data_IF_727487902815
#
_entry.id   IF_727487902815
#
_cell.length_a   1.000
_cell.length_b   1.000
_cell.length_c   1.000
_cell.angle_alpha   90.00
_cell.angle_beta   90.00
_cell.angle_gamma   90.00
#
_symmetry.space_group_name_H-M   'P 1'
#
loop_
_entity.id
_entity.type
_entity.pdbx_description
1 polymer ?
#
# COMPACT_ATOMS: atom_id res chain seq x y z
N UNK A 1 11.44 14.12 -6.72
CA UNK A 1 10.14 13.82 -6.93
C UNK A 1 9.48 14.75 -7.21
N UNK A 2 8.77 14.17 -8.17
CA UNK A 2 7.98 15.46 -8.85
C UNK A 2 6.16 15.10 -8.34
N UNK A 3 5.36 16.50 -8.26
CA UNK A 3 4.03 16.48 -7.63
C UNK A 3 3.13 15.51 -8.21
N UNK A 4 3.54 15.51 -9.44
CA UNK A 4 2.57 14.13 -10.38
C UNK A 4 3.09 12.94 -9.66
N UNK A 5 3.94 12.45 -9.39
CA UNK A 5 4.49 11.07 -8.36
C UNK A 5 3.81 11.33 -7.43
N UNK A 6 3.88 11.90 -6.81
CA UNK A 6 2.69 12.30 -5.34
C UNK A 6 1.22 12.29 -5.72
N UNK A 7 1.11 12.50 -6.44
CA UNK A 7 -0.60 12.92 -6.66
C UNK A 7 -1.03 10.94 -7.35
N UNK A 8 -0.21 11.18 -7.91
CA UNK A 8 -0.24 9.65 -8.29
C UNK A 8 -0.94 8.32 -7.06
N UNK A 9 -0.19 8.61 -5.81
CA UNK A 9 -0.39 7.59 -4.90
C UNK A 9 -1.87 8.35 -4.32
N UNK A 10 -2.20 9.28 -4.29
CA UNK A 10 -3.74 9.80 -3.84
C UNK A 10 -4.79 9.07 -5.28
N UNK A 11 -4.26 9.16 -6.14
CA UNK A 11 -5.36 8.65 -7.53
C UNK A 11 -5.10 7.18 -7.79
N UNK A 12 -4.22 6.05 -6.37
CA UNK A 12 -3.95 4.86 -6.47
C UNK A 12 -5.02 4.59 -5.30
N UNK A 13 -5.21 5.23 -4.18
CA UNK A 13 -6.21 5.06 -3.36
C UNK A 13 -7.36 5.28 -3.85
N UNK A 14 -8.21 6.24 -4.92
CA UNK A 14 -9.01 6.31 -5.30
C UNK A 14 -9.44 4.85 -6.10
N UNK A 15 -8.35 4.39 -7.13
CA UNK A 15 -8.42 3.03 -7.82
C UNK A 15 -8.88 2.21 -6.78
N UNK A 16 -7.94 1.76 -5.45
CA UNK A 16 -8.13 0.64 -4.65
C UNK A 16 -9.78 0.77 -4.05
N UNK A 17 -10.41 2.26 -3.59
CA UNK A 17 -11.83 2.25 -3.39
C UNK A 17 -12.64 2.12 -4.29
N UNK A 18 -12.34 1.95 -5.78
CA UNK A 18 -13.33 2.01 -6.71
C UNK A 18 -13.60 1.04 -6.78
N UNK A 19 -12.45 -0.76 -6.68
CA UNK A 19 -12.47 -1.82 -6.69
C UNK A 19 -12.38 -2.27 -5.81
N UNK A 20 -12.30 -1.77 -4.28
CA UNK A 20 -13.17 -2.53 -3.49
C UNK A 20 -14.17 -2.67 -3.33
N UNK A 21 -15.20 -2.05 -4.34
CA UNK A 21 -16.81 -2.39 -4.25
C UNK A 21 -17.25 -3.02 -5.70
N UNK A 22 -16.09 -3.27 -6.66
CA UNK A 22 -16.68 -4.53 -7.82
C UNK A 22 -16.75 -5.97 -7.62
N UNK A 23 -16.70 -6.10 -8.83
CA UNK A 23 -16.98 -8.33 -8.22
C UNK A 23 -15.79 -8.39 -7.93
N UNK A 24 -15.44 -9.39 -6.70
CA UNK A 24 -14.49 -10.46 -6.75
C UNK A 24 -13.87 -10.87 -7.99
N UNK A 25 -14.41 -11.72 -8.89
CA UNK A 25 -14.29 -11.98 -10.15
C UNK A 25 -13.28 -11.31 -10.84
N UNK A 26 -13.82 -10.44 -11.01
CA UNK A 26 -13.26 -9.08 -11.83
C UNK A 26 -12.38 -8.43 -11.41
N UNK A 27 -11.66 -8.10 -10.02
CA UNK A 27 -11.02 -7.43 -9.61
C UNK A 27 -10.13 -8.06 -8.59
N UNK A 28 -8.71 -8.24 -8.04
CA UNK A 28 -7.64 -8.59 -7.80
C UNK A 28 -8.01 -8.18 -6.49
N UNK A 29 -8.33 -6.59 -6.07
CA UNK A 29 -8.48 -5.83 -4.85
C UNK A 29 -9.49 -6.52 -4.20
N UNK A 30 -10.60 -6.40 -4.83
CA UNK A 30 -11.87 -6.98 -4.35
C UNK A 30 -11.83 -7.97 -3.92
N UNK A 31 -11.21 -9.14 -4.43
CA UNK A 31 -10.67 -10.45 -4.11
C UNK A 31 -10.03 -10.45 -2.67
N UNK A 32 -9.13 -9.99 -2.69
CA UNK A 32 -8.44 -9.52 -1.48
C UNK A 32 -9.46 -8.98 -0.64
N UNK A 33 -9.61 -8.53 -0.48
CA UNK A 33 -10.33 -7.95 0.41
C UNK A 33 -11.71 -9.00 0.66
N UNK A 34 -12.12 -9.61 0.15
CA UNK A 34 -13.06 -10.56 0.40
C UNK A 34 -12.76 -11.78 1.04
N UNK A 35 -11.46 -11.96 0.96
CA UNK A 35 -10.60 -13.15 1.66
C UNK A 35 -10.29 -12.30 3.08
N UNK A 36 -10.73 -11.04 3.78
CA UNK A 36 -10.41 -10.70 5.18
C UNK A 36 -9.24 -9.61 5.37
N UNK A 37 -9.12 -9.13 6.17
CA UNK A 37 -8.02 -8.79 7.06
C UNK A 37 -7.52 -9.62 7.01
N UNK A 38 -6.70 -10.67 7.62
CA UNK A 38 -6.16 -11.59 8.00
C UNK A 38 -5.26 -11.84 6.90
N UNK A 39 -5.85 -11.88 5.56
CA UNK A 39 -5.44 -12.25 4.00
C UNK A 39 -4.46 -10.65 4.08
N UNK A 40 -5.02 -9.98 3.70
CA UNK A 40 -4.13 -8.98 3.22
C UNK A 40 -2.48 -8.45 4.50
N UNK A 41 -3.15 -8.58 5.52
CA UNK A 41 -2.12 -8.40 6.07
C UNK A 41 -1.07 -8.55 6.20
N UNK A 42 -1.35 -10.56 5.75
CA UNK A 42 -0.14 -11.94 5.62
C UNK A 42 0.42 -10.89 4.27
N UNK A 43 0.01 -10.59 3.09
CA UNK A 43 0.72 -9.83 2.29
C UNK A 43 1.53 -8.67 2.49
N UNK A 44 1.22 -7.86 3.23
CA UNK A 44 2.01 -6.47 4.07
C UNK A 44 2.87 -7.32 4.75
N UNK A 45 2.98 -7.85 5.68
CA UNK A 45 3.91 -8.62 5.95
C UNK A 45 5.53 -9.57 4.97
N UNK A 46 4.33 -10.45 4.17
CA UNK A 46 5.58 -11.21 3.58
C UNK A 46 6.41 -9.65 2.24
N UNK A 47 5.41 -9.12 1.95
CA UNK A 47 6.37 -8.06 1.31
C UNK A 47 7.36 -7.11 1.85
N UNK A 48 6.56 -6.76 2.94
CA UNK A 48 8.19 -6.03 3.97
C UNK A 48 9.19 -6.90 4.37
N UNK A 49 8.90 -8.04 4.24
CA UNK A 49 10.32 -9.11 4.41
C UNK A 49 11.18 -8.90 3.25
N UNK A 50 10.56 -9.18 1.99
CA UNK A 50 11.03 -9.34 0.81
C UNK A 50 11.50 -8.17 0.57
N UNK A 51 11.17 -6.89 0.63
CA UNK A 51 11.82 -5.59 0.79
C UNK A 51 12.99 -5.22 0.83
N UNK A 52 13.08 -5.99 2.40
CA UNK A 52 14.10 -5.63 3.42
C UNK A 52 15.52 -6.92 2.83
N UNK A 53 15.27 -8.04 2.90
CA UNK A 53 15.69 -8.90 1.83
C UNK A 53 16.56 -8.38 0.69
N UNK A 54 15.88 -7.93 -0.57
CA UNK A 54 16.24 -7.21 -1.54
C UNK A 54 17.00 -6.23 -1.33
N UNK A 55 17.30 -4.98 -0.39
CA UNK A 55 18.09 -4.35 0.01
C UNK A 55 18.89 -4.57 0.69
N UNK A 56 19.14 -5.38 1.10
CA UNK A 56 20.21 -6.46 1.55
C UNK A 56 21.03 -7.50 0.77
N UNK A 57 20.68 -7.58 -0.31
CA UNK A 57 21.17 -8.37 -1.45
C UNK A 57 21.54 -7.37 -2.37
N UNK A 58 21.07 -6.32 -2.37
CA UNK A 58 21.74 -5.23 -2.90
C UNK A 58 21.26 -5.26 -4.61
N UNK A 59 19.93 -5.49 -4.40
CA UNK A 59 19.18 -5.83 -5.95
C UNK A 59 18.29 -4.66 -5.97
N UNK A 60 18.48 -3.67 -6.45
CA UNK A 60 17.75 -2.31 -6.70
C UNK A 60 15.87 -2.80 -7.58
N UNK A 61 16.80 -3.70 -8.79
CA UNK A 61 15.35 -3.66 -9.45
C UNK A 61 14.51 -4.55 -8.84
N UNK A 62 14.61 -5.40 -7.88
CA UNK A 62 13.69 -6.25 -6.86
C UNK A 62 13.19 -5.33 -5.91
N UNK A 63 14.13 -4.57 -5.49
CA UNK A 63 14.15 -3.55 -3.90
C UNK A 63 12.98 -2.92 -4.82
N UNK A 64 12.81 -2.37 -5.98
CA UNK A 64 11.97 -1.07 -6.32
C UNK A 64 10.21 -2.03 -6.48
N UNK A 65 10.33 -3.30 -7.15
CA UNK A 65 8.90 -4.32 -7.55
C UNK A 65 8.38 -4.17 -6.13
N UNK A 66 9.25 -5.13 -5.13
CA UNK A 66 8.59 -5.39 -3.59
C UNK A 66 8.07 -4.18 -2.98
N UNK A 67 8.74 -3.03 -3.43
CA UNK A 67 8.12 -1.85 -2.72
C UNK A 67 7.15 -1.37 -2.81
N UNK A 68 7.42 -1.48 -4.23
CA UNK A 68 5.60 -1.30 -4.96
C UNK A 68 4.63 -2.11 -4.79
N UNK A 69 5.02 -3.41 -4.42
CA UNK A 69 3.87 -4.33 -3.87
C UNK A 69 3.50 -3.93 -2.54
N UNK A 70 4.95 -3.71 -1.86
CA UNK A 70 3.95 -3.47 -0.43
C UNK A 70 3.28 -2.39 -0.10
N UNK A 71 3.53 -1.09 -0.74
CA UNK A 71 2.66 -0.01 -0.76
C UNK A 71 1.72 -0.01 -1.40
N UNK A 72 1.57 -0.49 -2.11
CA UNK A 72 -0.41 -1.23 -2.94
C UNK A 72 -0.95 -1.95 -1.51
N UNK A 73 -0.24 -2.82 -0.99
CA UNK A 73 -0.82 -3.72 -0.25
C UNK A 73 -1.63 -2.84 0.95
N UNK A 74 -0.12 -2.16 1.73
CA UNK A 74 -0.66 -1.27 2.77
C UNK A 74 -1.72 -0.24 2.74
N UNK A 75 -1.96 -0.32 1.14
CA UNK A 75 -2.90 1.28 0.94
C UNK A 75 -4.26 0.28 0.84
N UNK A 76 -4.26 -1.38 0.39
CA UNK A 76 -5.22 -1.89 0.42
C UNK A 76 -5.55 -2.43 2.17
N UNK A 77 -4.81 -2.52 3.20
CA UNK A 77 -5.13 -2.62 4.77
C UNK A 77 -5.45 -1.71 4.83
N UNK A 78 -5.33 0.02 4.52
CA UNK A 78 -5.81 0.70 4.93
C UNK A 78 -7.31 0.84 4.83
N UNK A 79 -7.79 0.69 3.59
CA UNK A 79 -8.95 0.64 3.09
C UNK A 79 -9.92 -0.33 4.15
N UNK A 80 -9.39 -1.61 3.92
CA UNK A 80 -10.02 -2.37 4.85
C UNK A 80 -10.37 -1.75 5.95
N UNK A 81 -9.26 -1.76 6.64
CA UNK A 81 -9.66 -0.58 8.20
C UNK A 81 -9.92 0.39 8.30
N UNK A 82 -11.06 1.07 6.76
CA UNK A 82 -11.11 2.56 6.52
C UNK A 82 -10.44 3.80 7.71
N UNK A 83 -8.86 3.53 7.11
CA UNK A 83 -8.16 4.42 6.83
C UNK A 83 -7.62 4.86 6.18
N UNK A 84 -7.70 6.27 6.23
CA UNK A 84 -6.84 6.26 5.14
C UNK A 84 -5.64 7.02 5.06
N UNK A 85 -5.16 7.17 3.44
CA UNK A 85 -3.13 7.47 3.26
C UNK A 85 -3.26 8.89 4.08
N UNK A 86 -4.25 10.05 3.82
CA UNK A 86 -3.90 11.45 4.71
C UNK A 86 -3.96 10.78 6.57
N UNK A 87 -4.68 10.20 7.06
CA UNK A 87 -4.25 9.90 8.15
C UNK A 87 -2.97 9.49 8.57
N UNK A 88 -2.15 8.69 7.93
CA UNK A 88 -0.96 8.43 8.17
C UNK A 88 -0.03 9.09 7.97
N UNK A 89 0.00 10.05 7.26
CA UNK A 89 0.78 11.21 6.39
C UNK A 89 0.34 12.46 7.67
N UNK A 90 -0.63 12.38 8.03
CA UNK A 90 -0.80 13.25 9.38
C UNK A 90 0.00 12.83 10.95
N UNK A 91 -0.29 11.66 10.94
CA UNK A 91 0.98 10.83 12.28
C UNK A 91 2.42 11.55 11.81
N UNK A 92 2.48 11.08 10.77
CA UNK A 92 3.98 11.61 10.23
C UNK A 92 4.76 13.25 10.12
N UNK A 93 3.75 13.78 9.61
CA UNK A 93 3.53 15.30 9.85
C UNK A 93 4.24 15.80 11.51
N UNK A 94 3.17 15.10 12.14
CA UNK A 94 3.01 15.37 13.81
C UNK A 94 4.07 14.86 14.43
N UNK A 95 4.93 14.18 14.23
CA UNK A 95 6.28 13.45 14.04
C UNK A 95 7.52 14.18 13.91
N UNK A 96 7.29 15.25 12.80
CA UNK A 96 8.78 15.63 12.14
C UNK A 96 8.42 17.10 12.15
N UNK A 97 7.42 17.66 12.36
CA UNK A 97 7.25 19.28 12.74
C UNK A 97 8.66 19.97 13.89
N UNK A 98 9.43 20.65 13.02
CA UNK A 98 9.87 21.83 13.74
C UNK A 98 9.42 22.24 15.16
N UNK A 99 10.25 22.39 15.69
CA UNK A 99 9.80 22.90 17.58
C UNK A 99 9.09 22.00 18.63
#
# INVERSE_FOLDING_TARGET
MSDKALAFLVSLEDIIADRAGADADSSYTARLLAEGTRRVAQKVGEEGVEVALAAVAGNRAELLDEAADLLYHLLVLLRDQDVSLADVVTVLEGRHRPG
#
